data_IF_683970295300
#
_entry.id   IF_683970295300
#
_cell.length_a   1.000
_cell.length_b   1.000
_cell.length_c   1.000
_cell.angle_alpha   90.00
_cell.angle_beta   90.00
_cell.angle_gamma   90.00
#
_symmetry.space_group_name_H-M   'P 1'
#
loop_
_entity.id
_entity.type
_entity.pdbx_description
1 polymer ?
#
# COMPACT_ATOMS: atom_id res chain seq x y z
N UNK A 1 37.70 -3.38 7.91
CA UNK A 1 36.69 -1.85 6.82
C UNK A 1 37.45 -0.95 7.51
N UNK A 2 38.55 -0.19 6.40
CA UNK A 2 39.04 1.37 6.96
C UNK A 2 38.04 2.11 7.88
N UNK A 3 38.52 3.06 8.17
CA UNK A 3 37.66 4.25 9.40
C UNK A 3 36.86 4.96 8.66
N UNK A 4 37.36 5.75 7.37
CA UNK A 4 36.67 6.53 6.16
C UNK A 4 35.41 5.98 5.96
N UNK A 5 36.01 4.65 5.64
CA UNK A 5 34.47 3.75 5.03
C UNK A 5 33.31 3.90 6.23
N UNK A 6 34.15 3.60 7.02
CA UNK A 6 33.03 3.13 8.11
C UNK A 6 32.39 4.66 8.41
N UNK A 7 32.84 5.95 8.38
CA UNK A 7 32.42 7.14 8.82
C UNK A 7 31.41 7.10 7.84
N UNK A 8 31.53 7.16 6.30
CA UNK A 8 30.69 7.15 5.04
C UNK A 8 29.62 6.52 5.31
N UNK A 9 29.41 5.15 5.46
CA UNK A 9 28.26 4.13 5.50
C UNK A 9 27.22 4.71 6.79
N UNK A 10 28.10 5.05 8.19
CA UNK A 10 27.32 5.48 9.15
C UNK A 10 26.39 7.21 8.43
N UNK A 11 26.59 8.07 7.83
CA UNK A 11 26.70 9.30 7.35
C UNK A 11 25.21 8.56 6.49
N UNK A 12 25.74 7.45 5.52
CA UNK A 12 24.58 7.04 4.73
C UNK A 12 23.39 6.21 5.47
N UNK A 13 23.08 6.32 6.64
CA UNK A 13 22.50 5.31 7.09
C UNK A 13 21.36 6.70 7.74
N UNK A 14 22.39 7.55 8.49
CA UNK A 14 21.47 8.76 9.14
C UNK A 14 20.66 9.45 8.16
N UNK A 15 20.84 9.48 6.74
CA UNK A 15 20.59 10.43 5.47
C UNK A 15 19.56 9.49 5.23
N UNK A 16 19.34 8.16 5.20
CA UNK A 16 18.30 7.21 4.83
C UNK A 16 17.31 7.39 5.98
N UNK A 17 17.84 6.99 7.02
CA UNK A 17 16.62 7.32 8.04
C UNK A 17 15.97 8.94 8.03
N UNK A 18 16.66 9.84 8.02
CA UNK A 18 15.87 11.17 7.94
C UNK A 18 15.19 11.32 6.74
N UNK A 19 15.39 10.90 5.31
CA UNK A 19 14.97 10.68 4.15
C UNK A 19 13.54 10.10 4.62
N UNK A 20 13.44 8.92 5.25
CA UNK A 20 12.15 8.11 5.25
C UNK A 20 11.30 8.44 6.27
N UNK A 21 11.53 9.42 7.56
CA UNK A 21 11.35 9.88 8.19
C UNK A 21 10.30 11.20 7.82
N UNK A 22 10.77 11.96 6.58
CA UNK A 22 10.12 13.09 5.95
C UNK A 22 9.43 12.27 5.07
N UNK A 23 9.42 11.46 4.65
CA UNK A 23 8.21 10.65 3.10
C UNK A 23 7.49 10.06 3.87
N UNK A 24 7.47 9.61 5.09
CA UNK A 24 6.68 9.11 5.85
C UNK A 24 5.53 9.76 6.71
N UNK A 25 5.59 11.00 6.13
CA UNK A 25 4.64 12.00 7.00
C UNK A 25 3.20 11.80 7.09
N UNK A 26 2.79 11.74 5.62
CA UNK A 26 1.40 11.40 5.44
C UNK A 26 0.96 10.41 3.91
N UNK A 27 0.12 9.73 3.63
CA UNK A 27 -0.27 9.14 2.68
C UNK A 27 0.32 9.60 1.17
N UNK A 28 -0.04 11.09 0.82
CA UNK A 28 0.61 11.77 -0.17
C UNK A 28 1.95 11.40 -0.20
N UNK A 29 2.41 11.91 0.79
CA UNK A 29 4.22 11.98 0.95
C UNK A 29 4.57 10.74 0.57
N UNK A 30 4.37 9.10 1.49
CA UNK A 30 4.80 8.32 0.88
C UNK A 30 4.51 7.65 -0.83
N UNK A 31 3.24 7.65 -1.40
CA UNK A 31 2.78 7.29 -2.51
C UNK A 31 3.58 8.03 -3.60
N UNK A 32 4.07 9.55 -3.46
CA UNK A 32 4.59 10.21 -4.13
C UNK A 32 6.16 9.88 -4.44
N UNK A 33 6.23 9.54 -3.15
CA UNK A 33 8.13 8.86 -2.55
C UNK A 33 8.56 7.27 -3.54
N UNK A 34 6.81 6.80 -3.66
CA UNK A 34 7.04 5.19 -4.41
C UNK A 34 7.39 5.82 -5.61
N UNK A 35 6.17 6.28 -6.34
CA UNK A 35 6.19 6.55 -7.67
C UNK A 35 7.91 7.55 -8.04
N UNK A 36 8.60 8.48 -7.49
CA UNK A 36 9.51 8.95 -7.58
C UNK A 36 10.84 7.68 -8.00
N UNK A 37 10.47 7.12 -6.55
CA UNK A 37 11.67 6.09 -6.62
C UNK A 37 11.73 5.33 -7.82
N UNK A 38 10.85 4.62 -8.39
CA UNK A 38 10.31 4.17 -9.54
C UNK A 38 11.26 4.44 -11.06
N UNK A 39 10.44 5.99 -11.28
CA UNK A 39 11.06 6.90 -12.03
C UNK A 39 12.36 7.04 -12.24
N UNK A 40 12.98 6.41 -11.30
CA UNK A 40 14.89 6.69 -11.27
C UNK A 40 15.23 5.53 -10.98
N UNK A 41 14.09 4.45 -10.97
CA UNK A 41 14.93 2.84 -10.85
C UNK A 41 13.81 1.60 -11.11
N UNK A 42 13.30 1.74 -12.28
CA UNK A 42 12.40 1.21 -12.95
C UNK A 42 12.42 -0.58 -12.93
N UNK A 43 13.92 -0.26 -12.61
CA UNK A 43 14.18 -2.01 -12.30
C UNK A 43 13.48 -2.82 -10.85
N UNK A 44 12.98 -1.79 -10.13
CA UNK A 44 12.56 -2.57 -8.90
C UNK A 44 10.93 -1.90 -9.03
N UNK A 45 10.89 -3.18 -9.17
CA UNK A 45 9.17 -3.23 -9.49
C UNK A 45 7.93 -2.30 -8.91
N UNK A 46 8.06 -3.02 -7.62
CA UNK A 46 7.46 -2.95 -6.55
C UNK A 46 6.98 -1.09 -6.27
N UNK A 47 7.64 -0.48 -5.96
CA UNK A 47 7.60 0.94 -5.56
C UNK A 47 6.32 1.06 -6.30
N UNK A 48 6.28 1.17 -7.99
CA UNK A 48 5.14 1.16 -8.73
C UNK A 48 3.96 0.89 -7.99
N UNK A 49 3.97 -0.88 -7.66
CA UNK A 49 2.89 -1.78 -7.34
C UNK A 49 2.85 -0.67 -5.68
N UNK A 50 3.49 0.12 -4.89
CA UNK A 50 3.16 0.17 -3.63
C UNK A 50 2.24 1.59 -4.15
N UNK A 51 3.18 2.39 -5.25
CA UNK A 51 2.32 3.77 -5.56
C UNK A 51 0.80 3.54 -5.76
N UNK A 52 0.31 2.60 -6.32
CA UNK A 52 -0.76 1.86 -6.76
C UNK A 52 -1.87 1.90 -5.76
N UNK A 53 -1.59 0.87 -4.62
CA UNK A 53 -2.20 0.68 -3.66
C UNK A 53 -2.20 1.55 -2.47
N UNK A 54 -1.21 2.44 -2.47
CA UNK A 54 -0.90 3.38 -1.24
C UNK A 54 -2.32 4.34 -1.77
N UNK A 55 -2.44 4.90 -3.05
CA UNK A 55 -3.78 5.84 -3.30
C UNK A 55 -5.16 5.60 -3.17
N UNK A 56 -5.59 3.77 -3.54
CA UNK A 56 -6.50 2.93 -2.89
C UNK A 56 -6.48 3.61 -1.49
N UNK A 57 -5.88 3.05 -0.77
CA UNK A 57 -5.38 3.50 0.83
C UNK A 57 -5.87 5.09 0.99
N UNK A 58 -5.10 5.95 0.21
CA UNK A 58 -5.60 7.24 0.60
C UNK A 58 -7.48 7.92 -0.21
N UNK A 59 -7.75 6.93 -1.08
CA UNK A 59 -8.80 7.36 -1.34
C UNK A 59 -10.20 6.65 -0.64
N UNK A 60 -10.21 5.81 0.40
CA UNK A 60 -10.77 4.88 1.31
C UNK A 60 -10.20 5.47 2.69
N UNK A 61 -9.50 6.33 2.80
CA UNK A 61 -9.08 7.68 3.96
C UNK A 61 -9.87 8.51 3.69
N UNK A 62 -10.38 9.17 2.72
CA UNK A 62 -10.57 10.18 2.50
C UNK A 62 -12.08 10.28 2.58
N UNK A 63 -12.95 9.16 1.91
CA UNK A 63 -14.00 8.87 1.64
C UNK A 63 -14.95 8.53 2.86
N UNK A 64 -13.97 8.26 3.98
CA UNK A 64 -14.97 7.90 5.44
C UNK A 64 -15.17 9.72 5.78
N UNK A 65 -15.10 10.71 5.44
CA UNK A 65 -15.35 11.82 5.21
C UNK A 65 -16.05 12.23 4.07
N UNK A 66 -16.16 11.47 2.88
CA UNK A 66 -16.84 11.81 1.57
C UNK A 66 -18.81 11.57 1.88
N UNK A 67 -19.46 12.43 1.22
CA UNK A 67 -20.60 12.53 1.13
C UNK A 67 -21.16 11.22 1.56
N UNK A 68 -21.25 10.20 0.85
CA UNK A 68 -21.53 8.92 1.11
C UNK A 68 -21.23 8.46 2.45
N UNK A 69 -20.27 8.49 3.77
CA UNK A 69 -19.86 7.86 4.56
C UNK A 69 -20.45 8.55 5.66
N UNK A 70 -20.40 9.59 5.45
CA UNK A 70 -21.02 11.29 6.08
C UNK A 70 -22.16 10.39 7.14
N UNK A 71 -23.53 9.35 6.53
CA UNK A 71 -24.09 9.26 6.97
C UNK A 71 -24.68 7.62 7.56
N UNK A 72 -23.16 6.93 7.16
CA UNK A 72 -23.55 5.84 7.10
C UNK A 72 -22.60 4.71 7.91
N UNK A 73 -21.83 6.38 8.86
CA UNK A 73 -20.12 5.77 9.99
C UNK A 73 -20.47 6.60 11.04
N UNK A 74 -20.61 6.21 12.30
CA UNK A 74 -19.87 7.45 13.40
C UNK A 74 -18.47 7.75 13.54
N UNK A 75 -18.23 8.75 14.02
CA UNK A 75 -17.37 9.58 14.24
C UNK A 75 -16.23 8.45 15.09
N UNK A 76 -16.37 7.66 15.70
CA UNK A 76 -15.63 6.86 16.64
C UNK A 76 -14.96 6.36 15.27
N UNK A 77 -16.08 5.10 14.74
CA UNK A 77 -15.62 3.80 13.46
C UNK A 77 -14.94 5.17 12.66
N UNK A 78 -15.40 6.23 11.91
CA UNK A 78 -14.43 6.97 10.77
C UNK A 78 -12.78 7.12 11.42
N UNK A 79 -12.77 7.42 12.10
CA UNK A 79 -11.45 7.92 12.94
C UNK A 79 -10.67 6.40 13.01
N UNK A 80 -11.50 4.93 13.77
CA UNK A 80 -10.60 3.81 14.06
C UNK A 80 -10.09 3.37 12.25
N UNK A 81 -11.21 3.30 11.43
CA UNK A 81 -11.01 3.33 10.31
C UNK A 81 -9.86 4.17 9.66
N UNK A 82 -10.13 5.23 10.00
CA UNK A 82 -8.64 6.09 9.07
C UNK A 82 -7.61 5.51 9.92
N UNK A 83 -7.31 5.64 11.25
CA UNK A 83 -5.99 5.04 12.13
C UNK A 83 -5.71 3.55 11.67
N UNK A 84 -6.58 3.01 11.16
CA UNK A 84 -6.22 1.56 10.59
C UNK A 84 -5.18 1.32 9.13
N UNK A 85 -5.76 1.82 8.14
CA UNK A 85 -5.12 2.83 6.99
C UNK A 85 -3.57 2.99 7.29
N UNK A 86 -3.87 4.70 8.26
CA UNK A 86 -2.99 4.94 8.18
C UNK A 86 -1.75 4.86 9.05
N UNK A 87 -1.88 3.69 10.02
CA UNK A 87 -1.01 3.22 10.58
C UNK A 87 -0.40 2.18 10.10
N UNK A 88 -1.26 1.32 9.36
CA UNK A 88 -0.98 -0.14 8.21
C UNK A 88 0.23 1.09 6.96
N UNK A 89 -0.27 1.66 6.45
CA UNK A 89 0.60 2.05 5.41
C UNK A 89 1.94 2.69 6.06
N UNK A 90 2.03 3.51 7.17
CA UNK A 90 3.60 3.84 7.91
C UNK A 90 3.68 3.15 7.98
N UNK A 91 4.04 1.83 8.55
CA UNK A 91 4.40 0.92 8.88
C UNK A 91 5.28 -0.08 7.66
N UNK A 92 4.23 -0.21 6.61
CA UNK A 92 4.88 -0.69 5.58
C UNK A 92 5.61 -0.10 4.83
N UNK A 93 5.78 1.76 4.60
CA UNK A 93 6.77 2.70 4.62
C UNK A 93 7.76 2.37 5.11
N UNK A 94 7.89 2.44 6.61
CA UNK A 94 9.20 2.64 7.36
C UNK A 94 9.87 1.24 7.26
N UNK A 95 9.24 0.16 6.54
CA UNK A 95 10.23 -1.13 6.56
C UNK A 95 10.33 -0.60 5.16
N UNK A 96 9.80 -0.91 3.83
CA UNK A 96 10.37 -0.87 2.81
C UNK A 96 10.65 0.33 2.34
N UNK A 97 10.49 1.37 2.64
CA UNK A 97 11.11 3.02 1.84
C UNK A 97 13.00 2.61 2.04
N UNK A 98 13.62 2.34 3.30
CA UNK A 98 14.90 2.57 3.83
C UNK A 98 15.12 1.14 3.32
N UNK A 99 14.81 -0.06 2.57
CA UNK A 99 15.40 -0.69 1.45
C UNK A 99 15.95 -0.48 0.23
N UNK A 100 14.95 0.56 -0.42
CA UNK A 100 15.02 1.22 -1.75
C UNK A 100 15.79 1.97 -1.64
N UNK A 101 16.55 3.24 -0.55
CA UNK A 101 17.30 3.98 -0.57
C UNK A 101 18.79 2.78 -0.12
N UNK A 102 18.82 2.17 0.31
CA UNK A 102 19.78 1.11 0.70
C UNK A 102 20.24 0.63 -0.41
N UNK A 103 19.40 0.03 -1.71
CA UNK A 103 19.84 -0.37 -2.80
C UNK A 103 20.14 0.84 -3.59
N UNK A 104 19.63 2.07 -3.98
CA UNK A 104 20.39 2.87 -4.88
C UNK A 104 21.28 3.26 -4.15
N UNK A 105 21.91 3.28 -2.77
CA UNK A 105 23.21 3.83 -2.29
C UNK A 105 24.25 2.66 -2.69
N UNK A 106 23.79 1.42 -2.70
CA UNK A 106 24.52 0.31 -3.02
C UNK A 106 24.85 0.73 -4.70
N UNK A 107 24.00 0.88 -5.56
CA UNK A 107 24.50 1.02 -7.04
C UNK A 107 25.37 2.32 -7.20
N UNK A 108 24.82 3.36 -6.69
CA UNK A 108 25.94 4.59 -6.36
C UNK A 108 27.36 3.97 -6.25
N UNK A 109 27.39 3.27 -5.41
CA UNK A 109 28.49 2.95 -4.56
C UNK A 109 29.75 2.08 -5.51
N UNK A 110 28.70 0.87 -5.99
CA UNK A 110 29.39 -0.43 -6.47
C UNK A 110 29.01 -1.37 -6.34
N UNK A 111 28.74 -1.21 -4.36
CA UNK A 111 29.05 -2.38 -3.52
C UNK A 111 27.92 -2.62 -2.51
N UNK A 112 27.54 -4.01 -2.42
CA UNK A 112 26.13 -4.13 -1.76
C UNK A 112 25.67 -3.47 -0.40
N UNK A 113 25.52 -2.86 0.32
CA UNK A 113 25.13 -2.28 1.56
C UNK A 113 24.26 -2.81 2.46
N UNK A 114 23.37 -4.30 1.86
CA UNK A 114 22.40 -4.99 2.60
C UNK A 114 22.46 -5.39 3.65
N UNK A 115 23.85 -5.75 4.04
CA UNK A 115 24.47 -5.92 5.55
C UNK A 115 23.80 -5.52 6.56
N UNK A 116 23.67 -3.88 6.19
CA UNK A 116 23.20 -2.57 7.37
C UNK A 116 21.24 -2.72 7.34
N UNK A 117 21.10 -3.55 6.40
CA UNK A 117 19.11 -3.39 6.16
C UNK A 117 18.61 -3.57 7.94
N UNK A 118 19.57 -4.36 8.99
CA UNK A 118 19.04 -4.46 10.12
C UNK A 118 18.89 -3.33 11.18
N UNK A 119 19.69 -2.18 10.65
CA UNK A 119 19.95 -1.33 11.09
C UNK A 119 18.69 -0.25 11.10
N UNK A 120 17.47 -0.90 9.83
CA UNK A 120 16.41 -0.19 9.76
C UNK A 120 15.24 -1.03 10.63
N UNK A 121 15.38 -2.45 10.73
CA UNK A 121 14.53 -3.15 11.47
C UNK A 121 14.00 -4.38 10.61
N UNK A 122 14.86 -3.71 9.36
CA UNK A 122 14.20 -4.74 7.92
C UNK A 122 14.66 -6.31 8.56
N UNK A 123 13.71 -7.51 8.14
CA UNK A 123 13.70 -8.52 8.31
C UNK A 123 14.94 -9.44 7.63
N UNK A 124 15.33 -10.23 7.95
CA UNK A 124 16.97 -11.60 7.66
C UNK A 124 16.06 -12.01 6.34
N UNK A 125 14.85 -11.65 6.23
CA UNK A 125 14.44 -12.46 5.02
C UNK A 125 14.82 -11.16 3.81
N UNK A 126 14.26 -10.43 3.79
CA UNK A 126 14.27 -8.98 3.05
C UNK A 126 16.11 -9.26 2.74
N UNK A 127 16.63 -9.09 3.45
CA UNK A 127 18.40 -9.03 3.42
C UNK A 127 18.84 -10.07 2.58
N UNK A 128 18.18 -11.50 2.61
CA UNK A 128 18.87 -12.74 1.82
C UNK A 128 18.19 -11.97 0.47
N UNK A 129 17.24 -11.62 0.40
CA UNK A 129 16.42 -11.34 -1.30
C UNK A 129 17.01 -10.42 -1.86
N UNK A 130 17.88 -9.51 -1.11
CA UNK A 130 18.42 -8.43 -1.40
C UNK A 130 20.05 -8.15 -2.28
N UNK A 131 20.43 -9.58 -1.39
CA UNK A 131 21.59 -9.97 -1.60
C UNK A 131 21.49 -10.50 -3.10
N UNK A 132 20.72 -11.64 -3.45
CA UNK A 132 20.33 -12.46 -4.57
C UNK A 132 19.80 -11.50 -5.38
N UNK A 133 18.69 -10.67 -5.15
CA UNK A 133 18.63 -9.29 -6.30
C UNK A 133 20.06 -8.98 -7.09
N UNK A 134 20.97 -8.76 -6.34
CA UNK A 134 22.15 -7.85 -6.40
C UNK A 134 23.09 -8.91 -7.06
N UNK A 135 23.10 -10.02 -7.09
CA UNK A 135 24.10 -11.11 -8.07
C UNK A 135 23.05 -11.60 -9.34
N UNK A 136 21.31 -11.81 -8.86
CA UNK A 136 20.76 -12.51 -10.17
C UNK A 136 20.05 -11.47 -10.81
N UNK A 137 19.76 -10.24 -10.22
CA UNK A 137 19.04 -9.59 -11.53
C UNK A 137 17.54 -9.76 -11.41
N UNK A 138 17.06 -10.63 -10.73
CA UNK A 138 15.73 -10.98 -10.42
C UNK A 138 14.77 -10.04 -10.25
N UNK A 139 14.47 -9.43 -11.34
CA UNK A 139 13.22 -8.24 -11.02
C UNK A 139 11.62 -8.75 -10.42
N UNK A 140 11.04 -10.13 -10.98
CA UNK A 140 10.15 -10.63 -10.47
C UNK A 140 10.28 -11.11 -8.75
N UNK A 141 11.65 -11.60 -8.31
CA UNK A 141 11.44 -12.62 -7.18
C UNK A 141 11.49 -11.37 -6.48
N UNK A 142 12.48 -9.95 -7.20
CA UNK A 142 12.55 -8.89 -5.60
C UNK A 142 10.95 -8.59 -5.37
N UNK A 143 10.26 -8.24 -6.16
CA UNK A 143 9.22 -7.89 -6.32
C UNK A 143 8.05 -8.50 -5.64
N UNK A 144 7.72 -9.98 -5.59
CA UNK A 144 7.52 -10.73 -5.05
C UNK A 144 7.73 -11.26 -3.26
N UNK A 145 8.87 -11.14 -2.93
CA UNK A 145 9.67 -10.79 -1.60
C UNK A 145 9.05 -9.68 -0.89
N UNK A 146 9.37 -8.50 -1.79
CA UNK A 146 8.68 -7.34 -1.00
C UNK A 146 7.09 -7.52 -0.77
N UNK A 147 6.06 -8.20 -1.14
CA UNK A 147 5.01 -8.00 -1.42
C UNK A 147 5.21 -9.34 -0.19
N UNK A 148 5.84 -10.26 0.16
CA UNK A 148 5.39 -11.44 0.97
C UNK A 148 6.39 -10.83 2.76
N UNK A 149 7.04 -9.78 2.72
CA UNK A 149 7.82 -9.41 3.87
C UNK A 149 6.35 -7.62 3.96
N UNK A 150 5.68 -7.40 3.01
CA UNK A 150 5.01 -6.45 3.76
C UNK A 150 3.61 -6.98 3.99
N UNK A 151 3.22 -8.38 4.31
CA UNK A 151 2.18 -8.92 4.33
C UNK A 151 1.67 -9.76 5.74
N UNK A 152 3.51 -9.81 5.68
CA UNK A 152 4.39 -10.28 7.17
C UNK A 152 4.03 -9.13 8.13
N UNK A 153 5.04 -8.34 7.65
CA UNK A 153 5.38 -7.29 8.88
C UNK A 153 4.08 -6.03 9.16
N UNK A 154 2.86 -6.04 8.80
CA UNK A 154 1.65 -5.86 8.84
C UNK A 154 0.92 -6.96 10.20
N UNK A 155 0.93 -8.06 9.53
CA UNK A 155 0.11 -8.93 10.30
C UNK A 155 -0.22 -9.26 11.41
N UNK A 156 0.98 -9.18 12.60
CA UNK A 156 0.69 -9.17 14.47
C UNK A 156 0.28 -7.55 14.40
N UNK A 157 1.25 -6.59 13.88
CA UNK A 157 1.04 -4.92 14.68
C UNK A 157 -0.40 -4.43 14.20
N UNK A 158 -0.96 -4.82 13.32
CA UNK A 158 -2.48 -4.19 12.37
C UNK A 158 -3.78 -4.88 12.49
N UNK A 159 -3.22 -6.08 11.85
CA UNK A 159 -4.03 -7.62 11.63
C UNK A 159 -4.71 -7.71 12.68
N UNK A 160 -4.04 -8.62 13.64
CA UNK A 160 -3.68 -9.41 14.77
C UNK A 160 -4.08 -7.91 16.33
N UNK A 161 -3.46 -6.78 15.93
CA UNK A 161 -4.06 -6.10 17.21
C UNK A 161 -5.20 -6.23 17.72
N UNK A 162 -5.52 -6.02 19.05
CA UNK A 162 -6.65 -5.76 19.78
C UNK A 162 -7.37 -5.08 20.08
N UNK A 163 -7.26 -4.02 19.11
CA UNK A 163 -7.46 -2.69 19.12
C UNK A 163 -8.32 -2.55 18.01
N UNK A 164 -7.60 -2.47 16.88
CA UNK A 164 -7.98 -2.74 15.37
C UNK A 164 -9.19 -4.01 15.21
N UNK A 165 -9.14 -5.40 15.57
CA UNK A 165 -9.65 -6.28 15.36
C UNK A 165 -11.34 -5.86 15.99
N UNK A 166 -10.98 -5.14 17.29
CA UNK A 166 -12.07 -4.95 18.14
C UNK A 166 -13.15 -4.06 17.21
N UNK A 167 -12.43 -2.91 17.08
CA UNK A 167 -12.72 -1.43 16.24
C UNK A 167 -12.82 -1.48 15.01
N UNK A 168 -12.42 -2.43 13.84
CA UNK A 168 -12.07 -2.56 12.51
C UNK A 168 -12.80 -3.53 11.91
N UNK A 169 -11.79 -4.51 12.33
CA UNK A 169 -11.49 -6.08 11.44
C UNK A 169 -13.13 -6.73 12.21
N UNK A 170 -13.57 -6.56 13.31
CA UNK A 170 -14.49 -7.30 13.39
C UNK A 170 -15.76 -7.12 13.68
N UNK A 171 -16.13 -5.78 13.26
CA UNK A 171 -17.31 -4.67 13.02
C UNK A 171 -18.33 -5.07 12.21
N UNK A 172 -19.64 -4.85 12.16
CA UNK A 172 -20.26 -5.09 11.51
C UNK A 172 -20.32 -3.94 9.89
N UNK A 173 -20.16 -3.08 10.12
CA UNK A 173 -19.57 -1.77 8.75
C UNK A 173 -19.00 -2.39 8.10
N UNK A 174 -17.40 -3.06 9.08
CA UNK A 174 -16.62 -3.50 7.97
C UNK A 174 -17.02 -4.69 6.93
N UNK A 175 -18.02 -6.06 7.64
CA UNK A 175 -18.18 -6.77 6.80
C UNK A 175 -18.79 -5.77 5.83
N UNK A 176 -20.35 -4.77 5.97
CA UNK A 176 -20.80 -4.49 5.02
C UNK A 176 -20.52 -3.41 3.89
N UNK A 177 -19.23 -2.52 4.38
CA UNK A 177 -18.47 -1.77 3.70
C UNK A 177 -17.21 -2.53 2.89
N UNK A 178 -16.90 -3.50 3.06
CA UNK A 178 -15.83 -4.35 3.11
C UNK A 178 -15.13 -4.54 1.08
N UNK A 179 -16.14 -4.31 0.58
CA UNK A 179 -15.97 -4.58 -1.09
C UNK A 179 -15.21 -3.32 -1.56
N UNK A 180 -15.21 -2.25 -1.03
CA UNK A 180 -14.78 -1.05 -1.75
C UNK A 180 -13.28 -0.29 -0.55
N UNK A 181 -13.33 -0.92 0.58
CA UNK A 181 -12.88 -0.19 1.77
C UNK A 181 -11.09 -1.09 1.82
N UNK A 182 -11.23 -2.55 2.03
CA UNK A 182 -10.18 -3.35 2.36
C UNK A 182 -10.00 -4.43 1.30
N UNK A 183 -11.07 -4.84 0.36
CA UNK A 183 -11.44 -5.97 -0.13
C UNK A 183 -10.98 -5.50 -1.66
N UNK A 184 -10.88 -4.26 -2.54
CA UNK A 184 -10.88 -4.34 -3.34
C UNK A 184 -9.73 -2.82 -3.64
N UNK A 185 -8.66 -3.48 -4.94
CA UNK A 185 -7.87 -2.27 -5.09
C UNK A 185 -8.03 -2.31 -6.26
N UNK A 186 -8.29 -1.14 -6.88
CA UNK A 186 -8.54 -0.54 -8.28
C UNK A 186 -7.55 0.48 -8.51
N UNK A 187 -6.97 0.09 -9.94
CA UNK A 187 -6.04 0.53 -10.88
C UNK A 187 -6.59 1.48 -12.21
N UNK A 188 -7.29 3.29 -12.10
CA UNK A 188 -7.48 3.78 -13.23
C UNK A 188 -6.43 3.47 -14.38
N UNK A 189 -7.25 3.69 -15.28
CA UNK A 189 -6.45 3.37 -16.63
C UNK A 189 -6.67 4.51 -17.45
N UNK A 190 -5.79 5.38 -18.07
CA UNK A 190 -5.57 6.84 -18.47
C UNK A 190 -7.62 6.70 -19.37
N UNK A 191 -7.18 5.65 -20.39
CA UNK A 191 -8.54 5.62 -21.39
C UNK A 191 -9.84 5.82 -20.65
N UNK A 192 -9.69 5.85 -19.51
CA UNK A 192 -10.99 6.09 -18.40
C UNK A 192 -12.23 4.89 -18.01
N UNK A 193 -11.28 3.06 -17.68
CA UNK A 193 -11.71 2.29 -17.03
C UNK A 193 -10.91 2.16 -15.52
N UNK A 194 -11.95 1.52 -14.78
CA UNK A 194 -10.94 0.72 -13.40
C UNK A 194 -10.94 -0.89 -13.86
N UNK A 195 -9.71 -0.78 -13.61
CA UNK A 195 -8.88 -2.19 -13.34
C UNK A 195 -9.09 -2.50 -11.64
N UNK A 196 -9.14 -3.76 -11.43
CA UNK A 196 -8.64 -4.55 -10.34
C UNK A 196 -9.35 -5.40 -9.61
N UNK A 197 -8.83 -5.74 -8.47
CA UNK A 197 -8.83 -7.49 -7.96
C UNK A 197 -9.23 -7.33 -6.78
N UNK A 198 -10.18 -8.40 -6.08
CA UNK A 198 -10.91 -7.94 -5.06
C UNK A 198 -10.63 -9.42 -4.31
N UNK A 199 -10.15 -9.37 -3.26
CA UNK A 199 -10.11 -10.64 -2.11
C UNK A 199 -11.61 -10.65 -0.98
N UNK A 200 -11.57 -12.30 -0.88
CA UNK A 200 -12.68 -12.58 0.11
C UNK A 200 -12.34 -12.72 1.09
N UNK A 201 -10.95 -12.61 2.07
CA UNK A 201 -10.81 -12.66 3.23
C UNK A 201 -9.53 -12.39 3.33
N UNK A 202 -9.51 -10.88 3.91
CA UNK A 202 -8.48 -10.28 4.12
C UNK A 202 -7.62 -10.56 5.13
N UNK A 203 -8.30 -10.65 6.37
CA UNK A 203 -7.89 -11.15 7.42
C UNK A 203 -6.38 -12.60 7.57
N UNK A 204 -6.60 -12.99 6.04
CA UNK A 204 -5.74 -14.23 5.67
C UNK A 204 -4.50 -13.47 5.24
N UNK A 205 -2.78 -13.87 5.66
CA UNK A 205 -1.65 -13.56 4.62
C UNK A 205 -1.88 -13.94 3.66
N UNK A 206 -1.78 -15.23 3.58
CA UNK A 206 -1.93 -16.10 2.12
C UNK A 206 -2.85 -15.30 0.93
N UNK A 207 -4.03 -14.51 1.33
CA UNK A 207 -5.15 -14.85 0.54
C UNK A 207 -4.25 -12.58 0.07
N UNK A 208 -3.72 -11.97 0.99
CA UNK A 208 -3.24 -10.83 0.72
C UNK A 208 -2.05 -10.88 -0.01
N UNK A 209 -1.14 -11.89 0.04
CA UNK A 209 0.09 -12.55 -0.97
C UNK A 209 -0.47 -12.70 -2.22
N UNK A 210 -1.52 -13.72 -2.62
CA UNK A 210 -1.91 -13.84 -3.83
C UNK A 210 -2.43 -12.34 -4.40
N UNK A 211 -3.36 -11.46 -3.65
CA UNK A 211 -3.62 -10.20 -4.15
C UNK A 211 -2.70 -9.26 -4.52
N UNK A 212 -1.60 -9.44 -3.15
CA UNK A 212 -0.14 -8.16 -4.21
C UNK A 212 0.25 -9.07 -5.00
N UNK A 213 0.31 -10.14 -5.46
CA UNK A 213 0.81 -10.46 -6.90
C UNK A 213 -0.22 -10.70 -7.76
N UNK A 214 -1.20 -10.50 -7.81
CA UNK A 214 -2.01 -10.51 -8.63
C UNK A 214 -2.56 -9.15 -8.82
N UNK A 215 -2.29 -8.25 -8.35
CA UNK A 215 -2.05 -6.75 -8.69
C UNK A 215 -0.82 -6.08 -9.06
N UNK A 216 0.37 -6.75 -8.83
CA UNK A 216 1.62 -6.75 -9.61
C UNK A 216 1.26 -7.74 -11.16
N UNK A 217 0.82 -8.14 -11.48
CA UNK A 217 0.89 -9.22 -12.49
C UNK A 217 -0.33 -8.16 -13.34
N UNK A 218 -1.19 -7.45 -12.81
CA UNK A 218 -2.36 -6.28 -13.23
C UNK A 218 -1.77 -5.53 -14.12
N UNK A 219 -0.64 -4.16 -12.85
CA UNK A 219 -0.15 -3.17 -13.31
C UNK A 219 1.03 -3.20 -14.34
N UNK A 220 1.68 -4.33 -14.46
CA UNK A 220 2.77 -4.79 -15.74
C UNK A 220 2.32 -5.25 -16.86
N UNK A 221 0.96 -5.73 -16.68
CA UNK A 221 0.51 -6.04 -17.72
C UNK A 221 0.99 -5.62 -19.60
N UNK A 222 1.11 -6.60 -20.61
CA UNK A 222 1.73 -5.68 -21.69
C UNK A 222 0.32 -4.44 -22.32
N UNK A 223 -0.74 -5.04 -22.03
CA UNK A 223 -1.64 -3.95 -22.90
C UNK A 223 -2.03 -2.91 -21.75
N UNK A 224 -1.95 -2.85 -20.73
CA UNK A 224 -2.91 -1.41 -19.38
C UNK A 224 -1.49 -0.78 -19.01
N UNK A 225 0.08 -1.21 -18.82
CA UNK A 225 1.06 -0.85 -18.40
C UNK A 225 0.87 0.21 -18.89
N UNK A 226 1.24 0.93 -20.10
CA UNK A 226 1.62 2.32 -20.49
C UNK A 226 0.25 3.16 -20.29
N UNK A 227 -0.67 2.67 -19.93
CA UNK A 227 -2.62 3.43 -19.97
C UNK A 227 -2.55 3.72 -18.41
N UNK A 228 -1.97 2.98 -17.21
CA UNK A 228 -1.92 2.87 -16.13
C UNK A 228 -0.98 3.91 -15.68
N UNK A 229 0.44 3.82 -16.24
CA UNK A 229 1.88 4.70 -15.68
C UNK A 229 1.39 5.82 -16.01
N UNK A 230 0.90 6.57 -17.77
CA UNK A 230 -0.09 7.70 -17.80
C UNK A 230 -0.80 8.42 -17.14
N UNK A 231 -1.73 7.63 -16.31
CA UNK A 231 -2.26 7.81 -15.28
C UNK A 231 -1.79 8.68 -13.77
N UNK A 232 -0.84 7.52 -13.27
CA UNK A 232 0.08 8.58 -12.13
C UNK A 232 0.62 9.27 -12.75
N UNK A 233 0.90 9.78 -13.78
CA UNK A 233 1.85 10.70 -14.12
C UNK A 233 1.01 12.10 -14.90
N UNK A 234 -0.28 11.92 -15.17
CA UNK A 234 -0.94 13.10 -15.34
C UNK A 234 -1.95 13.32 -13.83
N UNK A 235 -1.61 12.40 -13.14
CA UNK A 235 -3.09 12.53 -12.24
C UNK A 235 -2.65 12.77 -10.66
N UNK A 236 -2.35 14.13 -10.30
CA UNK A 236 -1.76 14.10 -8.79
C UNK A 236 -2.35 13.66 -7.82
N UNK A 237 -1.63 12.96 -7.15
CA UNK A 237 -2.53 12.14 -5.71
C UNK A 237 -2.96 13.29 -4.64
N UNK A 238 -3.92 13.44 -4.78
CA UNK A 238 -4.64 14.23 -3.36
C UNK A 238 -5.29 13.71 -1.93
N UNK A 239 -5.05 12.05 -2.37
CA UNK A 239 -5.96 11.13 -1.28
C UNK A 239 -7.49 11.27 -1.96
N UNK A 240 -7.99 11.98 -2.64
CA UNK A 240 -9.37 12.39 -2.52
C UNK A 240 -9.60 10.62 -3.80
N UNK A 241 -10.94 9.90 -3.17
CA UNK A 241 -11.24 9.31 -4.55
C UNK A 241 -11.75 9.76 -5.82
N UNK A 242 -11.57 11.21 -5.58
CA UNK A 242 -11.96 11.94 -6.70
C UNK A 242 -10.93 12.13 -7.85
N UNK A 243 -9.49 12.12 -7.83
CA UNK A 243 -8.36 11.51 -8.90
C UNK A 243 -8.93 10.50 -9.90
N UNK A 244 -9.39 9.28 -9.03
CA UNK A 244 -9.61 8.03 -9.93
C UNK A 244 -10.77 8.70 -10.63
N UNK A 245 -12.04 9.12 -10.13
CA UNK A 245 -13.53 8.92 -10.37
C UNK A 245 -13.41 9.90 -11.42
N UNK A 246 -12.75 11.04 -12.15
CA UNK A 246 -12.74 11.59 -12.88
C UNK A 246 -12.56 11.29 -13.91
N UNK A 247 -11.67 9.79 -14.36
CA UNK A 247 -11.27 9.68 -15.04
C UNK A 247 -12.26 8.65 -15.74
N UNK A 248 -13.34 8.33 -15.24
CA UNK A 248 -14.39 7.69 -15.73
C UNK A 248 -15.87 8.33 -15.53
N UNK A 249 -15.59 9.99 -15.83
CA UNK A 249 -16.63 10.84 -16.10
C UNK A 249 -17.38 11.65 -15.46
N UNK A 250 -17.09 11.00 -14.05
CA UNK A 250 -17.72 11.79 -12.67
C UNK A 250 -17.14 13.38 -12.61
N UNK A 251 -18.18 13.97 -12.85
CA UNK A 251 -17.45 15.65 -12.89
C UNK A 251 -17.35 16.32 -11.25
N UNK A 252 -18.34 15.63 -10.19
CA UNK A 252 -18.30 15.91 -8.94
C UNK A 252 -17.67 15.45 -8.07
N UNK A 253 -16.74 16.19 -7.32
CA UNK A 253 -16.15 15.82 -6.15
C UNK A 253 -17.05 15.18 -4.84
N UNK A 254 -16.97 14.12 -4.05
CA UNK A 254 -18.06 13.54 -3.24
C UNK A 254 -16.86 13.56 -1.83
N UNK A 255 -15.79 13.06 -2.18
CA UNK A 255 -14.41 12.72 -1.09
C UNK A 255 -13.34 13.97 -0.84
N UNK A 256 -13.09 14.67 0.23
CA UNK A 256 -12.20 16.11 0.34
C UNK A 256 -10.97 15.41 -0.21
N UNK A 257 -9.66 16.17 -0.07
CA UNK A 257 -8.66 16.40 -0.02
C UNK A 257 -7.66 15.46 1.10
N UNK A 258 -6.91 14.83 1.36
CA UNK A 258 -6.21 14.00 2.56
C UNK A 258 -5.65 15.28 3.80
N UNK A 259 -5.09 15.98 2.63
CA UNK A 259 -4.47 17.42 3.42
C UNK A 259 -5.32 18.28 4.25
N UNK A 260 -6.29 18.41 3.67
CA UNK A 260 -7.75 19.25 4.41
C UNK A 260 -8.34 18.43 5.19
N UNK A 261 -8.45 17.41 5.58
CA UNK A 261 -9.34 16.58 6.33
C UNK A 261 -8.25 15.83 7.56
N UNK A 262 -7.22 15.61 7.25
CA UNK A 262 -6.34 14.88 8.65
C UNK A 262 -4.91 15.56 8.67
N UNK A 263 -4.78 15.38 10.02
CA UNK A 263 -3.76 16.30 10.62
C UNK A 263 -2.93 14.93 10.15
N UNK A 264 -1.68 15.50 10.17
CA UNK A 264 -0.10 14.63 10.29
C UNK A 264 -0.35 13.59 11.65
N UNK A 265 -0.22 12.27 11.23
CA UNK A 265 -0.40 12.00 12.58
C UNK A 265 1.31 10.97 13.14
N UNK A 266 1.45 11.75 14.43
CA UNK A 266 2.52 10.66 15.26
C UNK A 266 2.07 9.91 15.37
N UNK A 267 3.40 8.92 14.89
CA UNK A 267 3.46 7.68 14.94
C UNK A 267 4.46 7.15 15.91
N UNK A 268 3.96 6.58 17.65
CA UNK A 268 5.49 5.86 18.18
C UNK A 268 5.90 4.49 17.59
N UNK A 269 6.85 4.44 18.01
CA UNK A 269 7.42 3.27 17.24
C UNK A 269 7.23 2.36 18.64
N UNK A 270 6.14 1.57 17.98
CA UNK A 270 5.63 0.80 18.98
C UNK A 270 6.71 -0.19 19.07
N UNK A 271 6.87 -0.76 20.47
CA UNK A 271 7.51 -2.11 21.28
C UNK A 271 8.88 -2.19 20.04
N UNK A 272 9.00 -3.67 20.03
CA UNK A 272 10.33 -4.51 19.42
C UNK A 272 9.69 -4.85 18.50
N UNK A 273 9.71 -4.61 17.09
CA UNK A 273 9.99 -5.03 15.91
C UNK A 273 10.18 -6.66 15.90
N UNK A 274 10.15 -7.91 16.52
CA UNK A 274 10.53 -9.00 15.88
C UNK A 274 10.37 -9.33 14.78
N UNK A 275 11.64 -10.17 14.42
CA UNK A 275 11.60 -10.27 12.75
C UNK A 275 11.04 -11.83 12.64
N UNK A 276 9.69 -11.29 12.07
CA UNK A 276 8.82 -12.43 12.09
C UNK A 276 9.28 -14.04 10.29
N UNK A 277 10.13 -13.82 10.06
CA UNK A 277 10.80 -14.70 9.55
C UNK A 277 11.69 -15.76 10.40
N UNK A 278 11.16 -16.90 10.29
CA UNK A 278 11.75 -18.27 10.83
C UNK A 278 12.40 -19.37 10.17
N UNK A 279 13.23 -18.79 8.90
CA UNK A 279 14.29 -19.68 8.58
C UNK A 279 13.46 -20.13 7.13
N UNK A 280 12.18 -20.53 7.40
CA UNK A 280 10.85 -21.38 5.99
C UNK A 280 10.16 -20.98 5.72
N UNK A 281 9.99 -20.62 4.36
CA UNK A 281 8.55 -19.93 3.25
C UNK A 281 8.18 -21.12 3.33
N UNK A 282 7.22 -20.83 2.87
CA UNK A 282 6.08 -22.49 2.02
C UNK A 282 6.72 -22.39 0.38
N UNK A 283 5.97 -23.96 0.16
CA UNK A 283 7.09 -24.33 -0.77
C UNK A 283 5.68 -23.38 -1.81
N UNK A 284 6.99 -22.82 -3.25
CA UNK A 284 6.05 -22.01 -4.24
C UNK A 284 5.77 -20.88 -3.74
N UNK A 285 5.88 -20.66 -3.06
CA UNK A 285 5.99 -18.69 -2.31
C UNK A 285 5.94 -17.58 -3.12
N UNK A 286 7.35 -18.06 -4.37
CA UNK A 286 7.49 -17.33 -5.44
C UNK A 286 6.85 -17.52 -6.88
N UNK A 287 6.06 -18.40 -6.90
CA UNK A 287 5.05 -19.03 -8.01
C UNK A 287 4.05 -17.82 -8.16
N UNK A 288 4.18 -18.24 -9.76
CA UNK A 288 2.93 -16.69 -10.16
C UNK A 288 1.21 -17.28 -9.91
N UNK A 289 0.38 -16.34 -9.37
CA UNK A 289 -0.84 -16.77 -8.80
C UNK A 289 -1.85 -16.34 -10.48
N UNK A 290 -2.54 -17.22 -10.36
CA UNK A 290 -4.16 -17.20 -11.21
C UNK A 290 -4.71 -15.88 -11.29
N UNK A 291 -5.04 -15.72 -12.53
CA UNK A 291 -5.58 -14.25 -12.62
C UNK A 291 -6.87 -14.54 -12.57
N UNK A 292 -7.84 -13.61 -11.67
CA UNK A 292 -9.06 -13.32 -12.09
C UNK A 292 -10.05 -13.44 -13.30
N UNK A 293 -11.46 -13.94 -13.33
CA UNK A 293 -11.71 -13.72 -14.76
C UNK A 293 -11.89 -12.46 -15.26
N UNK A 294 -12.61 -11.50 -14.27
CA UNK A 294 -12.84 -10.41 -14.48
C UNK A 294 -12.17 -9.52 -14.03
N UNK A 295 -11.33 -8.40 -14.93
CA UNK A 295 -10.45 -8.01 -13.91
C UNK A 295 -11.04 -6.05 -14.01
N UNK A 296 -11.64 -5.79 -15.23
CA UNK A 296 -12.23 -4.51 -15.51
C UNK A 296 -13.49 -4.72 -14.57
N UNK A 297 -13.74 -3.28 -13.88
CA UNK A 297 -14.50 -3.39 -12.89
C UNK A 297 -15.31 -1.63 -12.43
N UNK A 298 -15.39 -1.43 -14.13
CA UNK A 298 -15.77 0.27 -14.18
C UNK A 298 -17.77 0.22 -13.86
N UNK A 299 -18.05 -0.77 -14.59
CA UNK A 299 -19.83 -1.12 -14.23
C UNK A 299 -19.70 -1.95 -12.60
N UNK A 300 -19.47 -2.92 -12.54
CA UNK A 300 -18.99 -2.90 -11.14
C UNK A 300 -19.49 -1.98 -10.12
N UNK A 301 -17.90 -1.23 -9.88
CA UNK A 301 -17.52 -0.27 -9.14
C UNK A 301 -19.34 1.26 -9.29
N UNK A 302 -19.95 1.30 -10.61
CA UNK A 302 -21.11 2.15 -10.11
C UNK A 302 -22.30 1.27 -9.79
N UNK A 303 -22.26 0.22 -9.70
CA UNK A 303 -23.29 -0.49 -9.40
C UNK A 303 -22.74 -0.45 -7.74
N UNK A 304 -21.66 -1.04 -7.03
CA UNK A 304 -21.43 -0.79 -5.72
C UNK A 304 -21.40 0.33 -5.01
N UNK A 305 -21.27 1.36 -5.94
CA UNK A 305 -21.88 2.92 -5.49
C UNK A 305 -23.54 2.55 -5.16
N UNK A 306 -24.00 2.22 -5.64
CA UNK A 306 -25.79 2.70 -5.69
C UNK A 306 -26.11 1.74 -4.52
N UNK A 307 -25.41 0.64 -4.82
CA UNK A 307 -26.04 -0.37 -3.83
C UNK A 307 -25.49 0.19 -2.13
N UNK A 308 -24.32 0.93 -1.86
CA UNK A 308 -23.79 1.26 -0.51
C UNK A 308 -24.76 2.20 -0.72
N UNK A 309 -25.18 3.33 -0.93
CA UNK A 309 -25.70 4.20 -1.15
C UNK A 309 -27.37 4.07 -0.54
N UNK A 310 -27.37 3.17 -1.60
CA UNK A 310 -28.88 2.40 -0.42
C UNK A 310 -29.14 1.84 0.73
N UNK A 311 -27.97 1.20 0.70
CA UNK A 311 -27.84 0.68 2.11
C UNK A 311 -27.57 1.40 3.52
N UNK A 312 -27.08 2.58 2.46
CA UNK A 312 -26.88 3.53 3.86
C UNK A 312 -28.30 4.86 4.36
N UNK A 313 -28.61 5.11 3.24
CA UNK A 313 -30.43 5.59 3.14
C UNK A 313 -31.21 4.51 3.81
N UNK A 314 -31.45 3.40 3.85
CA UNK A 314 -32.17 2.46 4.70
C UNK A 314 -31.70 2.47 6.14
N UNK A 315 -30.16 2.40 6.25
CA UNK A 315 -29.84 2.49 7.87
C UNK A 315 -30.21 3.98 8.66
N UNK A 316 -30.30 4.72 8.08
CA UNK A 316 -30.52 6.25 8.21
C UNK A 316 -31.89 6.30 8.69
N UNK A 317 -32.46 5.82 7.64
CA UNK A 317 -33.94 5.19 8.01
C UNK A 317 -34.75 4.63 9.40
N UNK A 318 -33.91 3.85 9.40
CA UNK A 318 -34.45 2.85 10.38
C UNK A 318 -33.58 3.37 12.03
N UNK A 319 -32.96 4.47 11.65
CA UNK A 319 -32.22 5.24 12.66
C UNK A 319 -33.48 6.13 13.69
N UNK A 320 -34.50 6.75 12.60
CA UNK A 320 -35.37 7.59 12.83
C UNK A 320 -36.51 6.90 13.34
#
# INVERSE_FOLDING_TARGET
>A
MNVHKRQTVTAILRLIEKETKIKNADNISRTNAYKAYYDRHPEIKWPLLASFVSRNAGWSMTDLRGVLYQEGLDSSQKNWFFLSYERANWLIFSDAYPQLLVYQWSKQIGEPLFRHLPYFRVSAFMQEEWFRFWRDGDTERLMYALIINEQNTIQAPIIQNPSFKKNVFGTIPFYLSDWFHFNTVIFPSFDGHLYGISVKRFSKTEERITLGKQLARLLFSPDLHASFYRFLDTVPHTGSRFDMEKMIGIKKRTSPMLRTTYPIVAHPLDGERADWFQKRLRKGAFLQEKMPKQLELTDWYFQKRRELHALFAVKEWLKK
#
